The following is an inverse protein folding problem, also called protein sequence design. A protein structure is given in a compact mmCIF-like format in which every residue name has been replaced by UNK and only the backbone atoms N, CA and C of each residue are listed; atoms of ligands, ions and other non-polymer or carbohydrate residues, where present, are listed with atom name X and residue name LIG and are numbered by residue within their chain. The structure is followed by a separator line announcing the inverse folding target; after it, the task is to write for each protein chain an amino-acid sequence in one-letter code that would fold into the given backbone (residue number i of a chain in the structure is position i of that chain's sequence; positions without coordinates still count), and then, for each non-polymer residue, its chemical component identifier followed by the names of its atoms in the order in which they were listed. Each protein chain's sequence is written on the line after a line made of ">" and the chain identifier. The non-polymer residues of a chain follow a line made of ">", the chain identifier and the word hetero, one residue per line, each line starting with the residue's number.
data_IF_521085549944
#
_entry.id   IF_521085549944
#
_cell.length_a   1.000
_cell.length_b   1.000
_cell.length_c   1.000
_cell.angle_alpha   90.00
_cell.angle_beta   90.00
_cell.angle_gamma   90.00
#
_symmetry.space_group_name_H-M   'P 1'
#
loop_
_entity.id
_entity.type
_entity.pdbx_description
1 polymer ?
#
# COMPACT_ATOMS: atom_id res chain seq x y z
N UNK A 1 13.66 52.99 21.19
CA UNK A 1 12.99 52.09 20.12
C UNK A 1 12.08 51.21 20.34
N UNK A 2 10.98 52.04 21.19
CA UNK A 2 9.55 50.66 21.40
C UNK A 2 9.25 50.25 20.20
N UNK A 3 9.00 49.00 19.65
CA UNK A 3 7.78 49.03 18.33
C UNK A 3 6.90 49.07 18.27
N UNK A 4 6.11 49.56 17.45
CA UNK A 4 4.59 49.55 17.57
C UNK A 4 4.16 48.88 18.16
N UNK A 5 2.71 48.94 18.62
CA UNK A 5 2.12 48.11 19.53
C UNK A 5 1.32 47.64 18.11
N UNK A 6 1.02 48.28 17.18
CA UNK A 6 0.47 47.69 15.28
C UNK A 6 1.36 47.15 15.24
N UNK A 7 2.87 46.90 14.97
CA UNK A 7 3.59 46.41 13.98
C UNK A 7 3.55 44.68 15.06
N UNK A 8 3.50 44.83 16.55
CA UNK A 8 3.34 43.46 16.88
C UNK A 8 1.76 42.87 17.25
N UNK A 9 1.00 43.82 16.58
CA UNK A 9 -0.35 42.83 16.25
C UNK A 9 -0.89 42.25 14.77
N UNK A 10 0.46 43.36 13.81
CA UNK A 10 0.61 42.72 12.56
C UNK A 10 1.20 41.68 12.20
N UNK A 11 1.74 41.33 13.43
CA UNK A 11 3.32 40.52 12.94
C UNK A 11 2.29 38.96 13.67
N UNK A 12 1.69 39.32 15.01
CA UNK A 12 1.23 38.19 15.34
C UNK A 12 -0.53 37.22 14.56
N UNK A 13 -0.77 38.21 13.80
CA UNK A 13 -2.35 37.86 12.64
C UNK A 13 -1.17 37.14 11.34
N UNK A 14 0.08 37.09 10.94
CA UNK A 14 0.67 36.68 10.15
C UNK A 14 1.45 35.18 10.55
N UNK A 15 0.88 34.66 11.76
CA UNK A 15 1.14 33.42 12.07
C UNK A 15 0.70 32.24 12.27
N UNK A 16 -1.02 32.43 12.02
CA UNK A 16 -1.31 31.04 11.43
C UNK A 16 -1.87 30.24 10.23
N UNK A 17 -1.28 31.44 9.10
CA UNK A 17 -1.61 30.88 7.80
C UNK A 17 0.12 30.45 7.06
N UNK A 18 0.94 28.99 8.05
CA UNK A 18 1.44 27.99 7.42
C UNK A 18 0.87 26.99 6.92
N UNK A 19 0.58 26.95 5.46
CA UNK A 19 0.00 25.57 4.52
C UNK A 19 0.85 24.44 5.89
N UNK A 20 0.72 23.60 6.63
CA UNK A 20 1.27 22.29 6.61
C UNK A 20 1.96 22.01 5.32
N UNK A 21 2.46 21.88 4.44
CA UNK A 21 3.09 21.07 3.58
C UNK A 21 2.43 19.75 3.72
N UNK A 22 0.96 19.63 3.50
CA UNK A 22 0.46 18.08 3.01
C UNK A 22 1.13 18.10 1.60
N UNK A 23 2.00 18.01 0.91
CA UNK A 23 2.62 17.12 0.48
C UNK A 23 2.08 15.45 0.63
N UNK A 24 1.34 15.26 0.15
CA UNK A 24 0.56 14.29 0.01
C UNK A 24 1.27 13.44 -1.24
N UNK A 25 2.44 13.45 -1.22
CA UNK A 25 3.56 12.85 -2.31
C UNK A 25 3.16 11.39 -1.75
N UNK A 26 2.87 10.56 -2.82
CA UNK A 26 3.03 9.00 -2.50
C UNK A 26 4.54 8.96 -2.24
N UNK A 27 5.00 9.01 -0.65
CA UNK A 27 6.20 8.37 -0.56
C UNK A 27 6.56 6.61 -1.46
N UNK A 28 7.44 7.38 -2.56
CA UNK A 28 7.73 6.17 -3.08
C UNK A 28 9.14 5.45 -2.60
N UNK A 29 9.49 4.25 -3.21
CA UNK A 29 10.21 3.29 -2.28
C UNK A 29 10.16 3.08 -0.81
N UNK A 30 8.96 2.87 -0.17
CA UNK A 30 8.99 2.89 1.22
C UNK A 30 9.39 0.94 1.22
N UNK A 31 9.91 1.04 2.29
CA UNK A 31 10.62 -0.33 2.97
C UNK A 31 9.48 -1.61 3.95
N UNK A 32 9.32 -2.61 4.14
CA UNK A 32 8.51 -3.13 4.67
C UNK A 32 8.11 -2.48 6.39
N UNK A 33 6.82 -2.40 6.34
CA UNK A 33 6.33 -2.37 7.77
C UNK A 33 6.09 -0.77 7.74
N UNK A 34 6.31 0.44 6.25
CA UNK A 34 6.01 1.27 6.34
C UNK A 34 4.57 1.32 5.71
N UNK A 35 3.86 2.69 6.19
CA UNK A 35 2.64 2.99 6.21
C UNK A 35 2.32 3.33 4.27
N UNK A 36 1.47 2.47 4.02
CA UNK A 36 1.20 2.82 2.60
C UNK A 36 -0.26 3.12 2.02
N UNK A 37 -0.27 3.17 1.25
CA UNK A 37 -1.55 3.45 0.21
C UNK A 37 -1.99 2.77 -0.98
N UNK A 38 -0.64 2.53 -1.74
CA UNK A 38 -0.63 2.23 -2.88
C UNK A 38 0.63 1.09 -3.11
N UNK A 39 0.60 -0.52 -3.66
CA UNK A 39 1.41 -0.92 -3.70
C UNK A 39 2.81 -0.53 -4.57
N UNK A 40 2.70 0.64 -5.35
CA UNK A 40 3.73 0.88 -6.31
C UNK A 40 4.74 1.78 -5.47
N UNK A 41 4.19 2.39 -4.20
CA UNK A 41 5.00 3.08 -3.35
C UNK A 41 5.86 1.80 -2.69
N UNK A 42 5.91 0.84 -2.45
CA UNK A 42 6.42 -0.33 -1.28
C UNK A 42 7.53 -0.90 -2.59
N UNK A 43 8.66 -1.18 -1.88
CA UNK A 43 10.33 -1.33 -2.87
C UNK A 43 9.80 -2.93 -3.06
N UNK A 44 9.04 -3.40 -2.27
CA UNK A 44 8.31 -5.60 -2.22
C UNK A 44 7.53 -5.28 -3.46
N UNK A 45 6.60 -4.24 -4.08
CA UNK A 45 5.62 -3.69 -4.94
C UNK A 45 4.22 -4.81 -4.22
N UNK A 46 4.11 -4.50 -2.70
CA UNK A 46 3.10 -5.04 -2.22
C UNK A 46 2.14 -4.08 -1.06
N UNK A 47 1.10 -3.54 -1.07
CA UNK A 47 1.04 -2.91 -0.04
C UNK A 47 -0.80 -3.99 0.83
N UNK A 48 0.10 -4.31 2.20
CA UNK A 48 -1.14 -4.79 2.48
C UNK A 48 -1.76 -4.48 3.67
N UNK A 49 -3.21 -4.98 4.14
CA UNK A 49 -4.01 -4.70 5.14
C UNK A 49 -4.54 -5.63 5.67
N UNK A 50 -5.15 -6.03 7.06
CA UNK A 50 -4.96 -7.32 7.58
C UNK A 50 -6.90 -7.08 7.69
N UNK A 51 -7.49 -6.31 7.59
CA UNK A 51 -8.70 -5.54 7.01
C UNK A 51 -9.59 -4.45 6.38
N UNK A 52 -11.08 -4.14 6.40
CA UNK A 52 -11.23 -3.20 5.42
C UNK A 52 -11.40 -2.18 5.87
N UNK A 53 -11.23 -1.93 7.56
CA UNK A 53 -10.62 -0.48 8.35
C UNK A 53 -9.41 -0.71 8.83
N UNK A 54 -8.50 -1.29 8.59
CA UNK A 54 -6.96 -1.44 9.47
C UNK A 54 -6.12 -0.83 8.18
N UNK A 55 -5.37 0.34 8.83
CA UNK A 55 -4.21 0.83 7.89
C UNK A 55 -3.46 -0.09 6.95
N UNK A 56 -2.84 -0.02 6.29
CA UNK A 56 -2.55 -0.79 4.83
C UNK A 56 -0.83 -0.31 5.46
N UNK A 57 0.04 -1.33 5.44
CA UNK A 57 1.73 -1.24 5.26
C UNK A 57 2.44 -1.88 4.44
N UNK A 58 3.37 -1.86 3.99
CA UNK A 58 4.18 -2.41 3.09
C UNK A 58 5.05 -4.21 3.72
N UNK A 59 4.39 -5.24 3.24
CA UNK A 59 4.57 -6.38 2.88
C UNK A 59 5.38 -6.94 2.20
N UNK A 60 6.31 -8.16 2.19
CA UNK A 60 6.38 -9.27 1.31
C UNK A 60 5.86 -9.83 0.33
N UNK A 61 5.52 -10.17 -0.96
CA UNK A 61 5.12 -10.51 -1.71
C UNK A 61 5.11 -12.42 -1.45
N UNK A 62 4.42 -12.70 -1.67
CA UNK A 62 3.59 -14.63 -1.53
C UNK A 62 5.05 -15.34 -1.93
N UNK A 63 6.05 -15.86 -1.33
CA UNK A 63 6.67 -17.30 -2.05
C UNK A 63 5.90 -18.30 -2.07
N UNK A 64 6.82 -19.30 -2.74
CA UNK A 64 5.57 -20.49 -3.52
C UNK A 64 5.04 -21.10 -1.79
N UNK A 65 3.93 -21.80 -2.47
CA UNK A 65 2.89 -22.56 -1.35
C UNK A 65 2.90 -21.46 -0.19
N UNK A 66 2.65 -20.10 -0.15
CA UNK A 66 2.11 -19.12 0.05
C UNK A 66 0.89 -19.06 -0.01
N UNK A 67 -0.09 -18.33 0.55
CA UNK A 67 -1.21 -17.92 0.09
C UNK A 67 -1.38 -16.60 -0.18
N UNK A 68 -2.39 -16.23 -1.37
CA UNK A 68 -2.06 -15.16 -2.22
C UNK A 68 -3.10 -14.56 -2.80
N UNK A 69 -3.16 -13.25 -3.17
CA UNK A 69 -4.26 -12.74 -3.97
C UNK A 69 -4.13 -12.69 -5.19
N UNK A 70 -4.78 -12.78 -6.47
CA UNK A 70 -4.26 -12.35 -7.87
C UNK A 70 -4.41 -11.00 -7.51
N UNK A 71 -3.31 -10.56 -8.96
CA UNK A 71 -2.73 -8.81 -8.88
C UNK A 71 -4.73 -7.92 -9.01
N UNK A 72 -4.44 -6.80 -8.67
CA UNK A 72 -6.15 -6.30 -8.76
C UNK A 72 -5.44 -4.92 -8.64
N UNK A 73 -6.69 -4.16 -9.69
CA UNK A 73 -6.80 -2.71 -10.16
C UNK A 73 -6.40 -1.98 -8.65
N UNK A 74 -6.97 -2.37 -7.56
CA UNK A 74 -6.81 -1.44 -6.34
C UNK A 74 -6.04 -1.00 -5.57
N UNK A 75 -4.58 -2.08 -6.04
CA UNK A 75 -3.38 -1.80 -5.83
C UNK A 75 -3.14 -2.17 -4.11
N UNK A 76 -4.40 -2.37 -3.24
CA UNK A 76 -4.04 -2.80 -1.85
C UNK A 76 -4.45 -4.48 -1.60
N UNK A 77 -4.00 -4.97 -1.11
CA UNK A 77 -4.09 -6.52 -0.95
C UNK A 77 -4.70 -7.19 0.88
N UNK A 78 -5.54 -8.08 0.39
CA UNK A 78 -5.86 -8.98 1.88
C UNK A 78 -4.67 -10.12 2.15
N UNK A 79 -3.93 -10.22 0.90
CA UNK A 79 -2.95 -11.44 1.29
C UNK A 79 -2.02 -10.70 -0.61
N UNK A 80 -0.96 -10.78 0.08
CA UNK A 80 0.18 -10.38 -1.18
C UNK A 80 0.13 -10.79 -2.00
N UNK A 81 0.00 -10.16 -3.67
CA UNK A 81 0.37 -11.57 -4.49
C UNK A 81 1.77 -12.49 -4.64
N UNK A 82 1.94 -13.35 -6.08
CA UNK A 82 2.87 -14.10 -5.47
C UNK A 82 4.16 -13.19 -6.05
N UNK A 83 5.72 -13.65 -5.80
CA UNK A 83 7.03 -13.27 -6.03
C UNK A 83 6.78 -13.60 -7.74
N UNK A 84 7.57 -12.82 -8.42
CA UNK A 84 8.20 -12.79 -10.15
C UNK A 84 8.69 -14.49 -10.28
N UNK A 85 7.77 -14.81 -11.43
CA UNK A 85 7.82 -16.05 -12.02
C UNK A 85 6.80 -17.18 -11.26
N UNK A 86 5.83 -17.18 -10.06
CA UNK A 86 4.93 -17.90 -9.76
C UNK A 86 3.75 -17.16 -9.88
N UNK A 87 2.60 -18.44 -10.13
CA UNK A 87 1.29 -18.09 -10.07
C UNK A 87 0.67 -17.65 -9.41
N UNK A 88 -0.25 -17.30 -8.95
CA UNK A 88 -1.16 -16.94 -7.58
C UNK A 88 -2.39 -18.59 -8.37
N UNK A 89 -2.90 -19.32 -7.98
CA UNK A 89 -3.65 -20.72 -7.95
C UNK A 89 -5.03 -20.15 -7.43
N UNK A 90 -6.40 -19.54 -7.58
CA UNK A 90 -6.74 -19.10 -7.19
C UNK A 90 -8.21 -19.30 -7.98
N UNK A 91 -9.36 -19.53 -7.57
CA UNK A 91 -10.59 -19.82 -7.55
C UNK A 91 -11.02 -18.56 -8.30
N UNK A 92 -11.31 -17.89 -9.23
CA UNK A 92 -11.84 -16.94 -9.52
C UNK A 92 -13.37 -16.70 -9.56
N UNK A 93 -13.72 -15.98 -8.57
CA UNK A 93 -15.15 -15.38 -8.70
C UNK A 93 -15.51 -14.09 -8.79
N UNK A 94 -16.68 -13.54 -9.51
CA UNK A 94 -16.89 -12.10 -10.05
C UNK A 94 -16.99 -11.72 -8.67
N UNK A 95 -17.89 -12.05 -7.40
CA UNK A 95 -17.87 -11.20 -6.44
C UNK A 95 -16.30 -11.23 -5.36
N UNK A 96 -15.56 -12.15 -5.77
CA UNK A 96 -14.24 -12.07 -5.01
C UNK A 96 -12.78 -11.49 -6.13
N UNK A 97 -13.37 -11.12 -7.39
CA UNK A 97 -12.95 -10.12 -8.24
C UNK A 97 -12.98 -8.73 -7.92
N UNK A 98 -14.46 -8.45 -7.33
CA UNK A 98 -14.76 -6.86 -6.97
C UNK A 98 -14.21 -6.81 -5.35
N UNK A 99 -14.15 -7.84 -4.48
CA UNK A 99 -14.24 -7.64 -3.58
C UNK A 99 -12.37 -7.45 -3.04
N UNK A 100 -11.67 -8.20 -3.54
CA UNK A 100 -10.16 -8.35 -3.86
C UNK A 100 -10.19 -9.56 -2.48
N UNK A 101 -11.05 -10.55 -2.96
CA UNK A 101 -11.24 -11.95 -1.61
C UNK A 101 -11.19 -12.96 -2.30
N UNK A 102 -10.79 -13.03 -3.78
CA UNK A 102 -9.86 -14.51 -4.04
C UNK A 102 -9.23 -14.71 -3.84
N UNK A 103 -8.91 -15.25 -2.79
CA UNK A 103 -7.56 -16.38 -2.71
C UNK A 103 -7.01 -17.41 -3.06
N UNK A 104 -5.49 -17.82 -2.87
CA UNK A 104 -5.68 -19.03 -3.68
C UNK A 104 -4.09 -19.07 -2.94
N UNK A 105 -3.06 -20.32 -4.14
CA UNK A 105 -1.64 -20.77 -3.24
C UNK A 105 -1.00 -20.16 -4.55
N UNK A 106 0.64 -19.72 -4.11
CA UNK A 106 1.39 -19.90 -5.27
C UNK A 106 2.12 -21.06 -5.24
N UNK A 107 1.70 -20.80 -7.06
CA UNK A 107 2.79 -22.21 -7.59
C UNK A 107 3.72 -22.08 -8.82
N UNK A 108 4.97 -22.44 -9.16
CA UNK A 108 5.87 -22.33 -10.03
C UNK A 108 4.71 -23.04 -11.27
N UNK A 109 4.30 -22.67 -12.51
CA UNK A 109 3.53 -23.00 -13.27
C UNK A 109 4.77 -24.14 -14.00
N UNK A 110 6.38 -24.08 -14.12
CA UNK A 110 6.65 -25.24 -14.32
C UNK A 110 7.47 -26.64 -13.31
N UNK A 111 6.35 -26.27 -12.57
CA UNK A 111 6.61 -27.75 -11.26
C UNK A 111 5.43 -28.47 -11.44
N UNK A 112 4.78 -28.05 -12.13
CA UNK A 112 3.50 -28.49 -12.45
C UNK A 112 3.06 -29.71 -13.49
N UNK A 113 4.45 -29.48 -14.22
CA UNK A 113 4.65 -30.51 -15.88
C UNK A 113 5.56 -31.78 -15.58
N UNK A 114 5.26 -31.98 -14.25
CA UNK A 114 6.51 -33.30 -13.75
C UNK A 114 5.93 -34.07 -12.77
N UNK A 115 4.57 -33.93 -12.01
CA UNK A 115 4.17 -34.85 -11.50
C UNK A 115 3.07 -36.12 -12.68
#
# INVERSE_FOLDING_TARGET
>A
NVLPPCLLLALLLLVPALPAPHERGLIFNLDTGELCLQSAQCKSGCCHRGSGLSLARCAPKAAELQECSPKSIYGVYYKCPCESGLTCDADKSIVGSITNSNFGICKDPRGSDGS
#
